data_IF_193898253739
#
_entry.id   IF_193898253739
#
_cell.length_a   1.000
_cell.length_b   1.000
_cell.length_c   1.000
_cell.angle_alpha   90.00
_cell.angle_beta   90.00
_cell.angle_gamma   90.00
#
_symmetry.space_group_name_H-M   'P 1'
#
loop_
_entity.id
_entity.type
_entity.pdbx_description
1 polymer ?
#
# COMPACT_ATOMS: atom_id res chain seq x y z
N UNK A 1 -1.11 -8.59 26.50
CA UNK A 1 -2.82 -9.41 26.00
C UNK A 1 -2.04 -10.16 24.48
N UNK A 2 -2.77 -10.74 24.17
CA UNK A 2 -3.24 -12.28 22.14
C UNK A 2 -3.59 -10.94 21.56
N UNK A 3 -3.55 -10.46 20.60
CA UNK A 3 -4.11 -9.58 19.11
C UNK A 3 -4.50 -10.79 18.29
N UNK A 4 -5.49 -11.17 18.24
CA UNK A 4 -6.07 -12.49 16.87
C UNK A 4 -5.47 -11.69 15.39
N UNK A 5 -5.44 -12.71 14.85
CA UNK A 5 -5.21 -12.39 13.55
C UNK A 5 -5.89 -11.62 12.71
N UNK A 6 -7.49 -11.65 12.66
CA UNK A 6 -7.97 -10.79 12.38
C UNK A 6 -8.07 -9.43 12.13
N UNK A 7 -7.37 -8.67 13.63
CA UNK A 7 -7.08 -7.68 13.92
C UNK A 7 -5.92 -7.25 14.07
N UNK A 8 -5.15 -7.86 12.89
CA UNK A 8 -3.90 -7.25 12.58
C UNK A 8 -3.75 -6.75 11.84
N UNK A 9 -2.47 -5.97 11.73
CA UNK A 9 -2.55 -4.99 10.77
C UNK A 9 -1.34 -5.79 9.09
N UNK A 10 -2.01 -5.25 7.91
CA UNK A 10 -1.16 -5.88 7.26
C UNK A 10 -0.91 -4.78 5.88
N UNK A 11 0.52 -4.65 5.67
CA UNK A 11 0.62 -4.11 4.26
C UNK A 11 0.99 -4.57 2.94
N UNK A 12 1.00 -3.62 1.82
CA UNK A 12 0.73 -4.47 0.61
C UNK A 12 -0.56 -4.14 -0.14
N UNK A 13 -0.82 -3.99 -1.81
CA UNK A 13 -1.81 -3.79 -2.17
C UNK A 13 -1.92 -2.12 -2.57
N UNK A 14 -2.99 -1.41 -3.41
CA UNK A 14 -2.78 -0.32 -4.00
C UNK A 14 -3.83 0.30 -2.79
N UNK A 15 -3.49 0.52 -1.54
CA UNK A 15 -4.01 1.17 -0.14
C UNK A 15 -3.31 1.38 1.05
N UNK A 16 -1.93 0.59 0.16
CA UNK A 16 -0.77 0.95 1.44
C UNK A 16 0.64 0.98 0.56
N UNK A 17 1.32 0.01 -0.10
CA UNK A 17 2.36 -0.18 -1.00
C UNK A 17 1.90 -0.54 -2.11
N UNK A 18 1.76 0.16 -3.29
CA UNK A 18 1.75 -0.41 -4.39
C UNK A 18 2.47 -1.32 -4.81
N UNK A 19 2.32 -1.87 -6.22
CA UNK A 19 3.48 -3.11 -6.67
C UNK A 19 3.39 -4.14 -5.88
N UNK A 20 3.03 -4.51 -4.43
CA UNK A 20 3.14 -5.58 -3.98
C UNK A 20 1.89 -6.40 -3.46
N UNK A 21 1.67 -7.39 -3.50
CA UNK A 21 0.86 -7.92 -3.38
C UNK A 21 -0.41 -8.00 -2.15
N UNK A 22 -1.19 -7.86 -2.39
CA UNK A 22 -2.15 -7.16 -0.86
C UNK A 22 -2.10 -8.19 -0.04
N UNK A 23 -1.55 -7.86 1.30
CA UNK A 23 -1.18 -8.54 2.74
C UNK A 23 0.20 -9.31 2.78
N UNK A 24 1.12 -9.27 1.66
CA UNK A 24 2.14 -9.74 1.61
C UNK A 24 3.33 -9.33 2.52
N UNK A 25 2.83 -7.99 2.48
CA UNK A 25 3.85 -7.10 3.29
C UNK A 25 3.76 -7.14 4.75
N UNK A 26 4.08 -8.04 5.51
CA UNK A 26 3.81 -8.40 6.59
C UNK A 26 4.80 -9.64 7.84
N UNK A 27 4.87 -9.68 8.54
CA UNK A 27 5.63 -10.57 9.52
C UNK A 27 5.41 -11.99 9.36
N UNK A 28 6.44 -13.11 9.28
CA UNK A 28 5.90 -14.19 8.81
C UNK A 28 6.03 -14.97 10.40
N UNK A 29 5.78 -15.82 10.11
CA UNK A 29 5.90 -17.43 10.92
C UNK A 29 6.83 -18.08 10.79
N UNK A 30 7.08 -19.36 11.39
CA UNK A 30 8.45 -20.22 11.11
C UNK A 30 7.56 -21.18 9.66
N UNK A 31 6.72 -21.35 9.74
CA UNK A 31 6.28 -22.05 8.49
C UNK A 31 6.11 -21.13 7.00
N UNK A 32 6.07 -19.38 7.24
CA UNK A 32 6.33 -18.75 5.94
C UNK A 32 5.13 -18.22 5.91
N UNK A 33 4.18 -17.86 6.72
CA UNK A 33 2.83 -17.41 6.61
C UNK A 33 2.54 -15.72 7.28
N UNK A 34 1.97 -15.19 6.48
CA UNK A 34 1.76 -14.42 6.47
C UNK A 34 0.47 -13.66 8.16
N UNK A 35 1.59 -13.35 8.72
CA UNK A 35 1.01 -13.61 10.45
C UNK A 35 0.28 -11.73 10.81
N UNK A 36 0.94 -10.95 10.21
CA UNK A 36 0.23 -9.36 10.58
C UNK A 36 1.15 -8.76 11.59
N UNK A 37 1.24 -7.26 11.68
CA UNK A 37 1.82 -6.55 12.30
C UNK A 37 0.89 -6.10 13.49
N UNK A 38 1.17 -5.71 14.63
CA UNK A 38 0.92 -5.12 15.69
C UNK A 38 1.17 -3.60 15.51
N UNK A 39 2.16 -2.78 14.97
CA UNK A 39 2.17 -1.88 14.30
C UNK A 39 2.93 -1.73 13.05
N UNK A 40 2.04 -0.54 12.34
CA UNK A 40 2.40 -0.26 10.95
C UNK A 40 2.41 1.73 10.67
N UNK A 41 2.99 1.99 9.40
CA UNK A 41 3.23 3.12 9.21
C UNK A 41 3.36 2.77 7.36
N UNK A 42 2.26 3.76 6.78
CA UNK A 42 2.71 3.74 5.36
C UNK A 42 2.14 4.93 5.00
N UNK A 43 3.24 5.85 4.14
CA UNK A 43 3.05 7.05 3.50
C UNK A 43 3.33 6.82 1.47
N UNK A 44 2.25 7.82 1.34
CA UNK A 44 2.61 8.27 -0.12
C UNK A 44 2.24 9.35 -0.58
N UNK A 45 3.57 9.72 -1.35
CA UNK A 45 3.75 10.50 -2.27
C UNK A 45 3.43 10.54 -3.47
N UNK A 46 2.40 11.31 -3.84
CA UNK A 46 1.76 11.08 -5.64
C UNK A 46 1.33 12.89 -5.89
N UNK A 47 2.18 12.72 -7.42
CA UNK A 47 2.20 14.18 -8.10
C UNK A 47 0.91 13.61 -8.96
N UNK A 48 0.01 14.21 -9.60
CA UNK A 48 -0.97 13.57 -10.30
C UNK A 48 -1.21 15.30 -11.10
N UNK A 49 -1.30 15.10 -12.95
CA UNK A 49 -1.22 15.73 -13.54
C UNK A 49 -1.95 15.50 -15.07
N UNK A 50 -2.92 16.33 -15.30
CA UNK A 50 -3.76 16.40 -16.61
C UNK A 50 -3.11 15.63 -17.99
N UNK A 51 -3.36 14.83 -18.33
CA UNK A 51 -3.14 14.49 -19.96
C UNK A 51 -4.15 14.92 -21.12
N UNK A 52 -5.16 14.90 -20.47
CA UNK A 52 -6.56 14.71 -21.32
C UNK A 52 -7.58 15.68 -20.55
N UNK A 53 -7.54 17.04 -20.54
CA UNK A 53 -9.00 17.49 -20.12
C UNK A 53 -10.30 17.49 -20.33
N UNK A 54 -10.60 17.46 -21.22
CA UNK A 54 -11.95 16.76 -22.21
C UNK A 54 -12.60 15.74 -21.66
N UNK A 55 -11.83 14.77 -21.43
CA UNK A 55 -11.83 13.15 -21.11
C UNK A 55 -11.82 13.21 -19.57
N UNK A 56 -11.07 14.17 -18.42
CA UNK A 56 -10.69 14.25 -17.39
C UNK A 56 -9.41 12.82 -17.30
N UNK A 57 -8.90 12.94 -18.01
CA UNK A 57 -7.75 11.52 -18.21
C UNK A 57 -6.53 12.35 -17.46
N UNK A 58 -6.04 11.76 -16.35
CA UNK A 58 -5.11 12.11 -15.76
C UNK A 58 -3.70 11.11 -15.18
N UNK A 59 -2.46 11.31 -15.82
CA UNK A 59 -1.45 10.58 -15.11
C UNK A 59 -0.79 11.20 -14.14
N UNK A 60 -0.38 10.08 -13.32
CA UNK A 60 0.33 10.21 -11.72
C UNK A 60 1.88 9.37 -11.54
N UNK A 61 2.91 10.34 -10.95
CA UNK A 61 3.87 9.41 -10.60
C UNK A 61 3.49 8.92 -8.82
N UNK A 62 4.02 8.24 -8.80
CA UNK A 62 3.72 8.06 -7.14
C UNK A 62 5.42 7.26 -6.55
N UNK A 63 4.99 6.95 -5.25
CA UNK A 63 6.39 6.65 -4.49
C UNK A 63 5.51 6.27 -2.73
N UNK A 64 5.63 5.41 -2.93
CA UNK A 64 5.14 4.68 -1.42
C UNK A 64 5.83 4.01 -0.57
N UNK A 65 6.49 4.00 0.89
CA UNK A 65 7.00 3.66 1.73
C UNK A 65 5.76 2.99 2.99
N UNK A 66 6.53 1.93 3.82
CA UNK A 66 5.80 2.04 4.53
C UNK A 66 7.04 1.07 5.52
N UNK A 67 6.76 0.26 7.12
CA UNK A 67 6.92 0.16 7.92
C UNK A 67 6.20 -0.84 8.37
N UNK A 68 6.72 -2.23 9.25
CA UNK A 68 5.50 -3.10 9.96
C UNK A 68 5.77 -3.86 10.72
N UNK A 69 5.75 -4.28 12.10
CA UNK A 69 6.13 -5.04 12.80
C UNK A 69 5.30 -5.34 13.65
N UNK A 70 6.12 -6.29 14.68
CA UNK A 70 4.86 -6.54 16.35
C UNK A 70 5.76 -6.05 17.27
N UNK A 71 6.84 -5.87 17.47
CA UNK A 71 7.40 -5.21 18.80
C UNK A 71 8.35 -3.63 18.34
N UNK A 72 8.79 -3.83 17.38
CA UNK A 72 9.64 -2.98 16.89
C UNK A 72 8.67 -2.43 15.43
N UNK A 73 8.67 -1.17 15.09
CA UNK A 73 8.16 -0.38 14.09
C UNK A 73 8.53 -0.93 12.72
N UNK A 74 9.74 -0.90 12.63
CA UNK A 74 11.12 -1.06 11.76
C UNK A 74 11.83 -2.13 11.48
N UNK A 75 10.81 -3.47 11.78
CA UNK A 75 10.94 -5.25 11.42
C UNK A 75 10.90 -5.06 10.06
N UNK A 76 10.08 -5.06 9.17
CA UNK A 76 9.79 -4.40 7.78
C UNK A 76 9.72 -3.38 7.27
N UNK A 77 10.81 -3.15 6.18
CA UNK A 77 10.39 -1.91 5.46
C UNK A 77 10.17 -2.21 3.93
N UNK A 78 9.27 -1.80 3.61
CA UNK A 78 9.57 -1.45 1.97
C UNK A 78 9.08 -0.03 1.04
N UNK A 79 9.35 -0.07 0.04
CA UNK A 79 9.48 0.93 -0.68
C UNK A 79 8.95 0.47 -2.05
N UNK A 80 7.84 1.41 -3.04
CA UNK A 80 7.79 1.29 -4.55
C UNK A 80 7.98 2.55 -4.72
N UNK A 81 7.98 2.42 -6.59
CA UNK A 81 8.02 3.72 -6.91
C UNK A 81 6.92 3.25 -8.22
N UNK A 82 6.09 4.35 -9.25
CA UNK A 82 5.58 4.07 -10.27
C UNK A 82 4.82 4.96 -11.05
N UNK A 83 4.01 5.04 -12.10
CA UNK A 83 3.08 5.23 -13.14
C UNK A 83 1.76 5.26 -13.00
N UNK A 84 0.94 5.98 -12.40
CA UNK A 84 -0.31 5.43 -12.47
C UNK A 84 -1.31 6.58 -13.75
N UNK A 85 -2.56 5.78 -14.41
CA UNK A 85 -3.86 6.87 -15.35
C UNK A 85 -4.86 6.19 -14.72
N UNK A 86 -5.18 7.64 -13.90
CA UNK A 86 -6.71 7.80 -13.55
C UNK A 86 -7.64 8.06 -14.41
N UNK A 87 -8.34 7.49 -15.13
CA UNK A 87 -9.90 7.77 -16.24
C UNK A 87 -11.33 8.29 -14.98
N UNK A 88 -11.31 9.25 -14.98
CA UNK A 88 -12.48 10.03 -14.06
C UNK A 88 -13.79 10.01 -15.42
N UNK A 89 -14.63 8.77 -15.21
CA UNK A 89 -15.94 8.03 -15.96
C UNK A 89 -16.70 9.08 -15.07
N UNK A 90 -18.21 8.97 -15.90
CA UNK A 90 -19.18 9.28 -15.60
C UNK A 90 -20.27 8.79 -14.41
N UNK A 91 -19.22 7.25 -14.73
CA UNK A 91 -19.55 5.73 -13.52
C UNK A 91 -18.69 5.89 -12.10
N UNK A 92 -17.48 6.70 -12.59
CA UNK A 92 -17.06 7.09 -10.97
C UNK A 92 -15.22 7.05 -11.58
N UNK A 93 -14.19 7.46 -11.17
CA UNK A 93 -12.36 7.20 -11.02
C UNK A 93 -12.45 5.70 -11.21
N UNK A 94 -11.40 5.31 -11.89
CA UNK A 94 -10.94 3.99 -12.44
C UNK A 94 -9.63 4.21 -12.63
#
# INVERSE_FOLDING_TARGET
GYLPINQRIYLGGIRSIRGFESRTVSPKNQWGDEVGGTIAFANSVELSFPLIDRIKLRGSVFFDYGMIGRKNLDEIKRMSTGIGIEWITPIGPL
#
